data_IF_347921627105
#
_entry.id   IF_347921627105
#
_cell.length_a   1.000
_cell.length_b   1.000
_cell.length_c   1.000
_cell.angle_alpha   90.00
_cell.angle_beta   90.00
_cell.angle_gamma   90.00
#
_symmetry.space_group_name_H-M   'P 1'
#
loop_
_entity.id
_entity.type
_entity.pdbx_description
1 polymer ?
#
# COMPACT_ATOMS: atom_id res chain seq x y z
N UNK A 1 -8.40 -49.98 -9.67
CA UNK A 1 -8.52 -49.08 -8.40
C UNK A 1 -7.65 -48.76 -7.53
N UNK A 2 -6.86 -49.61 -7.39
CA UNK A 2 -5.72 -49.13 -6.27
C UNK A 2 -4.32 -48.10 -6.85
N UNK A 3 -4.45 -48.65 -8.47
CA UNK A 3 -3.34 -48.05 -9.07
C UNK A 3 -3.84 -46.34 -9.39
N UNK A 4 -5.21 -46.47 -9.69
CA UNK A 4 -6.27 -44.90 -10.74
C UNK A 4 -5.84 -44.21 -9.23
N UNK A 5 -6.21 -44.77 -7.79
CA UNK A 5 -6.50 -43.55 -6.83
C UNK A 5 -4.86 -43.22 -6.15
N UNK A 6 -4.00 -43.92 -6.68
CA UNK A 6 -2.46 -43.62 -6.49
C UNK A 6 -1.87 -42.40 -7.41
N UNK A 7 -2.41 -42.26 -8.81
CA UNK A 7 -2.36 -41.46 -9.62
C UNK A 7 -3.00 -40.30 -9.82
N UNK A 8 -4.17 -40.44 -8.67
CA UNK A 8 -5.02 -39.02 -8.36
C UNK A 8 -4.41 -38.28 -7.55
N UNK A 9 -3.63 -39.00 -6.54
CA UNK A 9 -3.11 -39.11 -5.33
C UNK A 9 -1.98 -38.07 -5.79
N UNK A 10 -0.89 -38.76 -6.86
CA UNK A 10 0.01 -37.60 -7.18
C UNK A 10 -0.36 -36.80 -8.35
N UNK A 11 -1.31 -36.43 -8.90
CA UNK A 11 -1.96 -35.37 -9.35
C UNK A 11 -2.54 -34.29 -8.56
N UNK A 12 -3.13 -34.83 -7.49
CA UNK A 12 -2.96 -33.34 -6.20
C UNK A 12 -1.78 -32.94 -6.02
N UNK A 13 -0.49 -33.96 -5.34
CA UNK A 13 0.41 -33.50 -4.92
C UNK A 13 0.76 -32.34 -5.71
N UNK A 14 1.06 -32.27 -6.78
CA UNK A 14 1.80 -31.25 -8.11
C UNK A 14 0.90 -30.12 -8.03
N UNK A 15 -0.26 -30.25 -8.13
CA UNK A 15 -1.16 -29.10 -7.64
C UNK A 15 -0.58 -27.77 -6.33
N UNK A 16 -0.32 -28.43 -5.46
CA UNK A 16 -0.05 -27.81 -3.78
C UNK A 16 1.40 -27.31 -4.31
N UNK A 17 2.52 -27.14 -5.08
CA UNK A 17 3.06 -26.23 -5.30
C UNK A 17 3.03 -24.73 -6.67
N UNK A 18 1.87 -23.83 -6.09
CA UNK A 18 1.77 -22.92 -6.54
C UNK A 18 3.09 -21.75 -6.02
N UNK A 19 4.24 -21.33 -6.09
CA UNK A 19 4.93 -20.55 -5.73
C UNK A 19 3.93 -19.34 -5.89
N UNK A 20 3.72 -19.11 -4.17
CA UNK A 20 2.97 -17.81 -4.06
C UNK A 20 3.50 -16.43 -4.79
N UNK A 21 3.62 -16.29 -5.57
CA UNK A 21 4.75 -14.99 -6.35
C UNK A 21 4.41 -13.82 -5.16
N UNK A 22 5.68 -12.97 -4.77
CA UNK A 22 5.96 -12.41 -4.32
C UNK A 22 5.45 -10.98 -4.11
N UNK A 23 5.09 -10.13 -3.48
CA UNK A 23 4.98 -8.75 -4.13
C UNK A 23 5.76 -8.18 -4.30
N UNK A 24 7.03 -8.60 -4.28
CA UNK A 24 8.58 -8.02 -4.95
C UNK A 24 8.18 -8.86 -6.81
N UNK A 25 7.34 -9.91 -6.92
CA UNK A 25 7.41 -9.95 -8.04
C UNK A 25 6.25 -9.51 -8.86
N UNK A 26 5.66 -8.52 -8.44
CA UNK A 26 4.66 -7.61 -9.19
C UNK A 26 5.47 -6.59 -9.28
N UNK A 27 4.68 -6.60 -10.78
CA UNK A 27 5.11 -5.35 -11.39
C UNK A 27 4.63 -4.03 -10.82
N UNK A 28 5.28 -3.05 -11.00
CA UNK A 28 4.74 -1.82 -10.39
C UNK A 28 3.63 -0.72 -10.72
N UNK A 29 3.92 -1.74 -12.54
CA UNK A 29 2.90 -0.89 -13.43
C UNK A 29 1.91 -1.66 -14.35
N UNK A 30 0.57 -1.70 -14.58
CA UNK A 30 0.11 -2.17 -15.26
C UNK A 30 0.75 -1.77 -16.86
N UNK A 31 0.48 -2.42 -18.06
CA UNK A 31 0.68 -2.51 -18.97
C UNK A 31 0.29 -1.64 -19.86
N UNK A 32 -1.22 -0.63 -19.74
CA UNK A 32 -1.78 0.78 -19.59
C UNK A 32 -0.86 1.93 -19.00
N UNK A 33 0.60 1.23 -18.28
CA UNK A 33 1.25 2.11 -17.71
C UNK A 33 0.58 3.23 -16.44
N UNK A 34 -0.29 2.20 -15.77
CA UNK A 34 -0.97 2.56 -14.62
C UNK A 34 -0.07 2.30 -13.48
N UNK A 35 0.26 2.84 -12.01
CA UNK A 35 0.63 1.95 -10.98
C UNK A 35 -0.17 1.66 -10.51
N UNK A 36 0.33 0.12 -10.17
CA UNK A 36 -0.67 -0.60 -9.26
C UNK A 36 -0.43 -0.33 -7.68
N UNK A 37 -1.30 -0.27 -6.99
CA UNK A 37 -1.14 -0.29 -5.62
C UNK A 37 -2.08 -1.32 -4.44
N UNK A 38 -1.62 -2.00 -3.63
CA UNK A 38 -1.50 -2.95 -2.49
C UNK A 38 -2.24 -2.57 -1.31
N UNK A 39 -3.58 -3.23 -1.35
CA UNK A 39 -4.43 -2.33 -0.30
C UNK A 39 -4.03 -3.49 1.29
N UNK A 40 -3.20 -2.67 1.76
CA UNK A 40 -2.79 -3.94 3.64
C UNK A 40 -3.56 -3.35 4.68
N UNK A 41 -4.32 -2.26 4.71
CA UNK A 41 -5.36 -1.62 5.68
C UNK A 41 -6.51 -1.66 4.77
N UNK A 42 -7.69 -2.01 5.41
CA UNK A 42 -9.20 -1.34 4.76
C UNK A 42 -9.33 0.51 5.42
N UNK A 43 -9.82 0.93 4.63
CA UNK A 43 -10.63 2.38 5.12
C UNK A 43 -11.59 1.69 6.45
N UNK A 44 -11.13 2.68 7.58
CA UNK A 44 -12.07 2.14 8.64
C UNK A 44 -11.43 0.69 9.58
N UNK A 45 -10.16 0.28 9.49
CA UNK A 45 -9.52 -0.51 9.94
C UNK A 45 -8.47 0.10 11.20
N UNK A 46 -8.87 -0.61 12.06
CA UNK A 46 -7.60 -0.25 13.13
C UNK A 46 -5.99 -0.87 13.76
N UNK A 47 -6.07 -2.10 13.18
CA UNK A 47 -5.30 -3.59 13.08
C UNK A 47 -4.08 -2.28 12.65
N UNK A 48 -2.42 -2.75 12.82
CA UNK A 48 -1.26 -1.93 12.28
C UNK A 48 -0.42 -3.53 11.91
N UNK A 49 -1.20 -3.41 10.61
CA UNK A 49 -0.46 -4.59 9.89
C UNK A 49 0.92 -4.23 9.13
N UNK A 50 1.38 -5.22 9.43
CA UNK A 50 2.79 -5.20 8.89
C UNK A 50 3.24 -6.07 7.68
N UNK A 51 3.74 -5.99 6.61
CA UNK A 51 4.63 -6.87 5.39
C UNK A 51 5.34 -7.94 6.02
N UNK A 52 5.07 -8.91 6.19
CA UNK A 52 6.10 -10.28 6.27
C UNK A 52 6.24 -11.44 5.45
N UNK A 53 7.70 -10.97 4.84
CA UNK A 53 8.26 -11.84 3.59
C UNK A 53 7.89 -13.25 3.75
N UNK A 54 7.93 -13.94 5.03
CA UNK A 54 7.93 -15.30 5.04
C UNK A 54 6.66 -15.95 4.49
N UNK A 55 5.89 -15.24 5.13
CA UNK A 55 4.09 -15.64 4.75
C UNK A 55 4.08 -15.16 2.74
N UNK A 56 4.42 -13.90 2.43
CA UNK A 56 4.30 -13.30 1.40
C UNK A 56 3.04 -12.51 1.85
N UNK A 57 2.59 -11.71 3.10
CA UNK A 57 1.52 -11.84 3.36
C UNK A 57 1.18 -10.93 4.31
N UNK A 58 0.39 -10.33 5.13
CA UNK A 58 0.12 -9.38 6.32
C UNK A 58 0.27 -9.84 7.90
N UNK A 59 0.80 -9.59 8.57
CA UNK A 59 0.43 -9.54 9.92
C UNK A 59 0.09 -8.79 10.65
N UNK A 60 -0.63 -8.64 11.63
CA UNK A 60 -0.80 -7.61 12.79
C UNK A 60 0.41 -7.34 13.69
N UNK A 61 0.97 -6.20 13.73
CA UNK A 61 2.02 -6.13 14.52
C UNK A 61 1.70 -6.37 16.17
N UNK A 62 2.42 -6.92 17.18
CA UNK A 62 2.24 -7.87 18.51
C UNK A 62 3.58 -7.36 19.28
N UNK A 63 2.47 -6.75 20.28
CA UNK A 63 3.90 -6.32 21.21
C UNK A 63 3.12 -6.72 22.58
N UNK A 64 3.94 -7.51 23.39
CA UNK A 64 3.92 -8.62 24.52
C UNK A 64 2.91 -9.39 24.52
N UNK A 65 2.70 -10.04 22.91
CA UNK A 65 1.60 -11.06 22.79
C UNK A 65 -0.08 -10.38 22.18
N UNK A 66 0.12 -9.19 22.31
CA UNK A 66 -1.38 -8.44 21.88
C UNK A 66 -1.07 -7.63 20.85
N UNK A 67 -1.95 -7.64 20.04
CA UNK A 67 -1.82 -7.09 18.43
C UNK A 67 -2.26 -5.24 18.92
N UNK A 68 -1.40 -4.66 17.90
CA UNK A 68 -1.55 -3.22 18.13
C UNK A 68 -2.61 -2.84 17.06
N UNK A 69 -2.78 -1.71 17.97
CA UNK A 69 -4.03 -0.82 16.80
C UNK A 69 -4.11 0.59 17.27
N UNK A 70 -4.48 1.38 16.04
CA UNK A 70 -4.77 2.88 16.18
C UNK A 70 -5.27 2.69 17.44
N UNK A 71 -4.26 4.09 18.38
CA UNK A 71 -4.94 5.24 19.34
C UNK A 71 -5.70 6.27 19.16
N UNK A 72 -6.51 6.41 17.39
CA UNK A 72 -6.58 7.39 17.53
C UNK A 72 -8.13 7.26 16.87
N UNK A 73 -8.53 7.71 15.15
CA UNK A 73 -9.02 7.39 14.64
C UNK A 73 -8.82 6.18 13.90
N UNK A 74 -9.36 5.45 13.07
CA UNK A 74 -9.33 4.33 12.10
C UNK A 74 -8.84 4.71 10.83
N UNK A 75 -7.79 4.33 10.58
CA UNK A 75 -7.71 4.81 8.61
C UNK A 75 -8.39 5.41 8.07
N UNK A 76 -8.13 6.99 7.48
CA UNK A 76 -9.24 7.70 6.41
C UNK A 76 -9.78 7.24 5.61
N UNK A 77 -8.49 6.03 5.00
CA UNK A 77 -8.96 5.65 3.41
C UNK A 77 -8.07 4.38 3.94
N UNK A 78 -8.43 3.40 2.84
CA UNK A 78 -7.51 2.53 2.41
C UNK A 78 -5.56 2.70 2.62
N UNK A 79 -4.75 1.96 3.33
CA UNK A 79 -4.03 1.95 3.28
C UNK A 79 -2.85 0.85 2.88
N UNK A 80 -1.55 0.83 2.10
CA UNK A 80 -1.14 -0.26 1.46
C UNK A 80 -0.05 0.61 0.98
N UNK A 81 0.85 -0.59 -0.20
CA UNK A 81 1.86 0.19 -0.93
C UNK A 81 2.11 -0.09 -2.38
N UNK A 82 2.55 0.48 -3.12
CA UNK A 82 3.54 -0.32 -4.39
C UNK A 82 4.58 -1.00 -5.03
N UNK A 83 3.84 -2.13 -5.64
CA UNK A 83 4.42 -3.24 -5.66
C UNK A 83 5.92 -2.99 -6.15
N UNK A 84 6.82 -3.73 -6.16
CA UNK A 84 8.47 -3.72 -6.31
C UNK A 84 9.08 -2.40 -6.52
N UNK A 85 8.38 -1.55 -5.07
CA UNK A 85 9.13 0.25 -5.26
C UNK A 85 10.33 -0.38 -3.77
N UNK A 86 11.39 0.17 -3.85
CA UNK A 86 12.28 0.11 -3.24
C UNK A 86 12.98 1.44 -2.69
N UNK A 87 12.92 1.62 -1.21
CA UNK A 87 14.14 2.98 -1.23
C UNK A 87 15.64 2.42 -1.52
N UNK A 88 16.53 3.69 -1.76
CA UNK A 88 17.51 3.42 -1.95
C UNK A 88 18.61 4.03 -0.71
N UNK A 89 19.53 3.90 -0.56
CA UNK A 89 20.59 4.08 0.44
C UNK A 89 20.63 3.48 1.70
N UNK A 90 20.77 3.88 2.97
CA UNK A 90 20.37 3.87 3.84
C UNK A 90 19.01 2.00 4.39
N UNK A 91 17.89 3.06 3.87
CA UNK A 91 16.95 2.14 3.75
C UNK A 91 16.09 1.06 2.66
N UNK A 92 17.42 0.58 2.44
CA UNK A 92 17.53 -0.17 0.88
C UNK A 92 16.40 -1.26 1.68
N UNK A 93 15.21 -1.46 0.83
CA UNK A 93 14.66 -2.40 0.75
C UNK A 93 12.87 -1.98 0.95
N UNK A 94 12.84 -0.85 1.84
CA UNK A 94 11.92 -0.19 2.12
C UNK A 94 10.66 0.15 1.02
N UNK A 95 9.19 -0.38 0.72
CA UNK A 95 8.53 -0.33 0.42
C UNK A 95 7.89 1.31 0.55
N UNK A 96 7.55 1.83 -1.14
CA UNK A 96 6.83 2.88 -1.14
C UNK A 96 5.30 2.74 -0.33
N UNK A 97 4.91 3.18 0.53
CA UNK A 97 3.25 3.40 1.26
C UNK A 97 2.76 4.34 0.57
N UNK A 98 1.23 4.80 0.84
CA UNK A 98 0.71 5.50 0.56
C UNK A 98 -0.97 5.39 0.99
N UNK A 99 -1.95 5.90 0.96
CA UNK A 99 -3.03 5.91 0.84
C UNK A 99 -4.27 5.70 -0.40
N UNK A 100 -5.20 5.18 -0.42
CA UNK A 100 -6.02 5.32 -1.65
C UNK A 100 -7.67 5.37 -1.11
N UNK A 101 -7.74 6.50 -1.41
CA UNK A 101 -8.89 7.89 -1.30
C UNK A 101 -9.78 6.66 -2.12
N UNK A 102 -11.15 5.79 -1.78
CA UNK A 102 -11.89 4.86 -2.42
C UNK A 102 -12.91 4.08 -1.17
N UNK A 103 -13.91 3.95 -1.43
CA UNK A 103 -14.47 3.19 -0.35
C UNK A 103 -13.61 2.25 -0.01
N UNK A 104 -14.30 1.04 1.24
CA UNK A 104 -13.31 -0.05 1.96
C UNK A 104 -13.48 -0.87 0.86
N UNK A 105 -11.92 -1.28 1.22
CA UNK A 105 -11.36 -2.27 0.22
C UNK A 105 -10.98 -3.43 0.96
N UNK A 106 -10.83 -4.91 0.43
CA UNK A 106 -10.33 -5.89 1.41
C UNK A 106 -8.65 -5.95 1.21
N UNK A 107 -8.08 -6.64 2.31
CA UNK A 107 -6.81 -6.24 2.06
C UNK A 107 -6.31 -7.42 0.67
N UNK A 108 -5.05 -7.14 0.22
CA UNK A 108 -4.04 -7.49 -0.67
C UNK A 108 -4.82 -7.24 -2.24
N UNK A 109 -6.16 -6.86 -2.35
CA UNK A 109 -7.11 -5.69 -3.71
C UNK A 109 -5.14 -5.23 -4.07
N UNK A 110 -5.64 -5.90 -4.97
CA UNK A 110 -4.37 -5.16 -5.96
C UNK A 110 -5.59 -3.81 -6.90
N UNK A 111 -5.11 -2.15 -7.08
CA UNK A 111 -5.59 -1.54 -7.90
C UNK A 111 -5.22 -0.80 -8.91
N UNK A 112 -5.40 -0.45 -10.18
CA UNK A 112 -4.83 0.31 -10.99
C UNK A 112 -5.50 1.88 -10.12
N UNK A 113 -3.77 2.61 -10.05
CA UNK A 113 -4.33 4.13 -9.63
C UNK A 113 -3.64 5.56 -9.96
N UNK A 114 -4.68 6.53 -10.10
CA UNK A 114 -3.64 7.86 -10.61
C UNK A 114 -3.33 8.61 -9.35
N UNK A 115 -2.31 8.82 -8.88
CA UNK A 115 -1.55 10.05 -8.35
C UNK A 115 -2.38 11.17 -8.23
N UNK A 116 -2.52 11.78 -6.89
CA UNK A 116 -2.77 12.96 -6.57
C UNK A 116 -2.11 13.75 -6.00
N UNK A 117 -0.99 13.31 -4.89
CA UNK A 117 0.23 14.05 -4.65
C UNK A 117 1.03 13.03 -3.95
N UNK A 118 1.56 13.43 -2.98
CA UNK A 118 2.86 12.95 -2.01
C UNK A 118 2.97 13.93 -0.44
N UNK A 119 2.94 13.66 0.38
CA UNK A 119 3.62 14.46 1.63
C UNK A 119 5.07 13.63 2.29
N UNK A 120 6.06 14.78 2.27
CA UNK A 120 6.93 14.47 2.77
C UNK A 120 7.05 14.81 4.06
N UNK A 121 7.48 13.84 5.44
CA UNK A 121 7.45 14.13 6.98
C UNK A 121 9.18 13.97 7.55
N UNK A 122 8.89 14.34 9.29
CA UNK A 122 10.53 13.70 9.00
C UNK A 122 9.38 12.73 10.47
N UNK A 123 10.15 11.58 10.57
CA UNK A 123 9.56 10.51 11.45
C UNK A 123 10.59 10.00 12.04
N UNK A 124 10.66 10.24 13.22
CA UNK A 124 11.94 9.48 14.10
C UNK A 124 13.56 9.82 13.68
N UNK A 125 13.42 11.03 13.47
CA UNK A 125 14.83 11.96 12.75
C UNK A 125 15.01 11.08 11.22
N UNK A 126 14.18 10.40 10.33
CA UNK A 126 14.22 10.21 8.92
C UNK A 126 12.84 11.26 8.28
N UNK A 127 13.38 11.70 6.68
CA UNK A 127 12.59 11.84 5.95
C UNK A 127 11.55 10.61 5.39
N UNK A 128 10.72 10.52 5.30
CA UNK A 128 9.83 9.49 4.80
C UNK A 128 8.75 10.35 4.17
N UNK A 129 8.10 9.27 2.85
CA UNK A 129 7.38 9.97 1.90
C UNK A 129 5.95 8.67 1.66
N UNK A 130 4.65 9.53 1.71
CA UNK A 130 3.95 8.91 1.27
C UNK A 130 2.71 9.26 0.17
N UNK A 131 2.55 8.54 -0.56
CA UNK A 131 1.29 8.96 -2.07
C UNK A 131 0.13 9.16 -1.43
N UNK A 132 -0.10 9.95 -2.20
CA UNK A 132 -2.03 10.04 -2.18
C UNK A 132 -2.42 9.65 -2.91
N UNK A 133 -3.20 8.41 -3.38
CA UNK A 133 -3.87 7.93 -4.82
C UNK A 133 -5.85 7.97 -4.98
N UNK A 134 -5.77 8.13 -6.30
CA UNK A 134 -7.09 7.71 -6.11
C UNK A 134 -7.25 6.36 -7.05
N UNK A 135 -8.60 5.51 -7.45
CA UNK A 135 -8.55 4.64 -8.44
C UNK A 135 -8.67 4.87 -9.38
N UNK A 136 -8.20 4.09 -10.66
CA UNK A 136 -8.49 4.47 -12.15
C UNK A 136 -9.61 4.47 -12.83
N UNK A 137 -10.14 3.17 -11.95
CA UNK A 137 -11.31 3.09 -12.39
C UNK A 137 -12.47 4.31 -11.65
N UNK A 138 -13.12 4.43 -12.60
CA UNK A 138 -14.30 5.53 -12.24
C UNK A 138 -15.36 5.06 -11.03
N UNK A 139 -15.33 4.04 -11.16
CA UNK A 139 -16.59 3.49 -10.38
C UNK A 139 -16.47 3.12 -9.30
N UNK A 140 -15.06 2.60 -8.45
CA UNK A 140 -14.48 3.17 -7.46
C UNK A 140 -14.23 4.06 -6.80
N UNK A 141 -14.24 5.52 -7.60
CA UNK A 141 -13.55 6.86 -7.14
C UNK A 141 -14.64 7.48 -6.70
N UNK A 142 -14.05 8.68 -5.85
CA UNK A 142 -15.83 9.91 -5.84
C UNK A 142 -15.55 10.58 -6.84
N UNK A 143 -16.55 11.21 -7.64
CA UNK A 143 -16.50 11.94 -8.62
C UNK A 143 -16.04 13.34 -7.99
N UNK A 144 -14.62 13.66 -8.09
CA UNK A 144 -13.91 15.12 -7.97
C UNK A 144 -14.36 15.53 -9.67
N UNK A 145 -14.62 16.63 -9.44
CA UNK A 145 -14.21 17.93 -10.34
C UNK A 145 -12.97 17.64 -11.26
N UNK A 146 -12.88 18.05 -12.43
CA UNK A 146 -11.53 17.79 -13.44
C UNK A 146 -10.20 17.69 -12.35
N UNK A 147 -10.11 18.59 -11.22
CA UNK A 147 -9.03 18.92 -10.52
C UNK A 147 -8.04 17.12 -10.59
N UNK A 148 -7.33 16.67 -11.16
CA UNK A 148 -6.06 15.54 -10.76
C UNK A 148 -5.04 15.96 -9.27
N UNK A 149 -5.64 16.77 -8.52
CA UNK A 149 -5.34 16.94 -7.53
C UNK A 149 -5.79 17.17 -5.95
N UNK A 150 -5.05 16.82 -4.83
CA UNK A 150 -5.41 16.99 -3.59
C UNK A 150 -5.79 18.37 -3.02
N UNK A 151 -7.15 18.55 -2.78
CA UNK A 151 -7.65 19.30 -1.89
C UNK A 151 -7.25 19.70 -0.88
N UNK A 152 -7.17 21.00 -0.54
CA UNK A 152 -5.97 21.24 0.59
C UNK A 152 -6.98 20.90 2.00
N UNK A 153 -8.12 20.77 1.94
CA UNK A 153 -8.77 19.81 3.17
C UNK A 153 -8.65 18.81 3.22
N UNK A 154 -7.98 17.85 2.21
CA UNK A 154 -8.21 16.01 2.65
C UNK A 154 -6.26 16.37 2.99
N UNK A 155 -5.48 17.53 2.43
CA UNK A 155 -4.48 17.91 3.12
C UNK A 155 -4.66 18.03 5.25
N UNK A 156 -5.36 18.76 4.95
CA UNK A 156 -5.41 18.74 6.05
C UNK A 156 -5.93 17.92 7.38
N UNK A 157 -6.81 17.13 6.62
CA UNK A 157 -7.27 15.77 7.51
C UNK A 157 -6.19 14.52 7.51
N UNK A 158 -5.73 14.66 6.03
CA UNK A 158 -4.12 13.16 6.39
C UNK A 158 -2.76 14.13 7.03
N UNK A 159 -2.87 15.09 6.98
CA UNK A 159 -1.83 15.57 8.07
C UNK A 159 -2.33 15.66 9.00
N UNK A 160 -3.24 16.15 10.06
CA UNK A 160 -3.77 15.53 11.30
C UNK A 160 -3.87 14.09 11.29
N UNK A 161 -4.20 13.46 10.72
CA UNK A 161 -4.35 12.03 11.27
C UNK A 161 -2.76 11.32 11.36
N UNK A 162 -1.74 11.68 10.27
CA UNK A 162 -0.28 11.43 10.19
C UNK A 162 0.32 11.65 11.40
N UNK A 163 -0.07 12.79 11.75
CA UNK A 163 0.44 13.42 12.96
C UNK A 163 0.15 12.83 14.31
N UNK A 164 -1.20 12.27 14.15
CA UNK A 164 -2.05 11.90 16.01
C UNK A 164 -1.73 10.13 15.76
N UNK A 165 -1.84 9.71 14.69
CA UNK A 165 -1.87 7.90 14.79
C UNK A 165 -1.08 6.80 13.83
N UNK A 166 -0.01 8.09 12.81
CA UNK A 166 0.49 7.31 12.15
C UNK A 166 2.04 7.96 12.76
N UNK A 167 2.25 8.99 13.64
CA UNK A 167 2.87 9.20 14.72
C UNK A 167 4.19 10.22 14.15
N UNK A 168 4.41 10.77 12.92
CA UNK A 168 5.26 11.63 12.73
C UNK A 168 5.44 12.76 13.36
N UNK A 169 6.57 13.13 12.78
CA UNK A 169 7.47 14.58 14.05
C UNK A 169 6.86 15.57 13.90
N UNK A 170 6.59 15.81 12.40
CA UNK A 170 6.50 16.94 11.58
C UNK A 170 5.74 16.35 9.94
N UNK A 171 4.81 17.36 9.53
CA UNK A 171 4.85 17.32 7.72
C UNK A 171 5.38 18.82 7.37
N UNK A 172 6.41 17.94 6.40
CA UNK A 172 7.95 19.05 5.81
C UNK A 172 7.22 19.86 4.61
N UNK A 173 6.73 18.70 3.64
CA UNK A 173 6.09 19.39 2.74
C UNK A 173 4.76 18.50 1.62
N UNK A 174 4.16 18.93 1.39
CA UNK A 174 3.34 18.70 0.18
C UNK A 174 3.44 19.10 -1.28
N UNK A 175 3.12 18.12 -1.90
CA UNK A 175 3.65 17.62 -3.30
C UNK A 175 2.80 17.59 -4.54
N UNK A 176 2.96 17.72 -5.28
CA UNK A 176 1.90 17.46 -6.49
C UNK A 176 1.82 16.28 -7.01
N UNK A 177 0.89 15.82 -8.14
CA UNK A 177 0.66 14.52 -8.77
C UNK A 177 1.82 14.21 -9.79
N UNK A 178 2.50 15.57 -10.05
CA UNK A 178 3.76 14.97 -10.62
C UNK A 178 5.11 14.46 -10.20
N UNK A 179 5.21 14.53 -8.70
CA UNK A 179 6.24 14.68 -7.61
C UNK A 179 5.74 13.37 -7.67
N UNK A 180 4.35 12.66 -7.11
CA UNK A 180 4.06 11.78 -6.55
C UNK A 180 4.54 10.52 -8.04
N UNK A 181 4.28 10.96 -9.37
CA UNK A 181 4.21 9.87 -10.42
C UNK A 181 5.85 9.24 -10.13
N UNK A 182 6.78 10.74 -10.22
CA UNK A 182 7.97 10.61 -10.44
C UNK A 182 8.70 9.84 -9.39
N UNK A 183 7.76 10.00 -8.09
CA UNK A 183 8.75 9.07 -7.02
C UNK A 183 8.26 7.48 -7.09
N UNK A 184 7.14 7.15 -7.30
CA UNK A 184 6.85 6.33 -7.13
C UNK A 184 7.89 5.33 -8.75
N UNK A 185 7.92 5.88 -10.00
CA UNK A 185 8.80 5.46 -10.82
C UNK A 185 10.27 5.39 -10.44
N UNK A 186 11.34 6.50 -9.95
CA UNK A 186 12.12 6.68 -9.56
C UNK A 186 12.77 5.05 -8.39
N UNK A 187 11.17 5.14 -7.51
CA UNK A 187 11.42 4.07 -6.58
C UNK A 187 11.14 2.48 -7.06
N UNK A 188 10.67 2.56 -8.51
CA UNK A 188 10.80 1.45 -9.15
C UNK A 188 11.80 0.53 -9.78
N UNK A 189 13.14 1.76 -9.98
CA UNK A 189 13.84 1.11 -11.25
C UNK A 189 14.56 0.49 -9.92
N UNK A 190 14.81 -0.94 -10.64
CA UNK A 190 15.88 -1.84 -10.07
C UNK A 190 17.16 -1.86 -10.73
#
# INVERSE_FOLDING_TARGET
>A
MKKIVLLIAIFTLMMACQEKKSFDDLQTYSKEGKPHFIVMNAAGSIEKFQYDNESNGFKVKTTNGVNESISFLPYPANYGFFPSTHADGEDKGELLYGFLIAPELSIQTMVDVKPLGAVTMLKDGKEVQLVLCIPDDKLLRIDMEETNELHVDMKTIFGLWLTNAYEVDSIISWHDANYASELIKTRSNR
#
